data_IF_521288613223
#
_entry.id   IF_521288613223
#
_cell.length_a   1.000
_cell.length_b   1.000
_cell.length_c   1.000
_cell.angle_alpha   90.00
_cell.angle_beta   90.00
_cell.angle_gamma   90.00
#
_symmetry.space_group_name_H-M   'P 1'
#
loop_
_entity.id
_entity.type
_entity.pdbx_description
1 polymer ?
#
# COMPACT_ATOMS: atom_id res chain seq x y z
N UNK A 1 -5.46 -6.28 -19.14
CA UNK A 1 -4.75 -4.96 -18.87
C UNK A 1 -3.87 -5.47 -17.19
N UNK A 2 -2.85 -5.07 -17.47
CA UNK A 2 -1.74 -5.04 -16.68
C UNK A 2 -2.21 -3.69 -15.39
N UNK A 3 -3.09 -3.89 -14.13
CA UNK A 3 -3.28 -2.55 -13.24
C UNK A 3 -2.47 -2.23 -12.84
N UNK A 4 -2.04 -1.22 -13.26
CA UNK A 4 -0.68 -0.05 -13.05
C UNK A 4 -1.18 -0.32 -10.88
N UNK A 5 -0.28 -0.68 -10.45
CA UNK A 5 -0.11 -0.52 -9.18
C UNK A 5 -0.95 1.18 -8.58
N UNK A 6 -2.02 0.93 -8.21
CA UNK A 6 -2.57 2.34 -7.42
C UNK A 6 -1.38 3.20 -6.48
N UNK A 7 -0.99 3.96 -7.05
CA UNK A 7 0.31 4.98 -5.81
C UNK A 7 -0.77 5.42 -5.18
N UNK A 8 -1.73 4.91 -3.88
CA UNK A 8 -1.83 5.62 -2.77
C UNK A 8 -1.24 6.28 -1.44
N UNK A 9 0.17 6.30 -1.72
CA UNK A 9 0.54 7.79 -1.44
C UNK A 9 1.35 7.84 -2.44
N UNK A 10 1.01 9.49 -2.46
CA UNK A 10 1.88 10.39 -3.04
C UNK A 10 3.01 11.10 -2.63
N UNK A 11 4.12 11.09 -3.43
CA UNK A 11 5.44 11.41 -3.35
C UNK A 11 5.51 12.72 -2.25
N UNK A 12 4.58 13.15 -1.45
CA UNK A 12 4.55 14.08 -1.28
C UNK A 12 4.02 13.58 0.14
N UNK A 13 3.51 12.05 0.50
CA UNK A 13 3.36 11.44 1.63
C UNK A 13 1.76 11.71 1.67
N UNK A 14 0.98 12.36 0.57
CA UNK A 14 -0.50 12.38 0.85
C UNK A 14 -0.84 10.93 0.52
N UNK A 15 -1.93 10.79 1.58
CA UNK A 15 -2.86 9.39 1.16
C UNK A 15 -4.21 9.81 0.00
N UNK A 16 -4.11 9.21 -0.44
CA UNK A 16 -5.20 8.82 -1.23
C UNK A 16 -6.02 7.87 -0.88
N UNK A 17 -7.11 8.07 -0.34
CA UNK A 17 -8.30 7.14 0.29
C UNK A 17 -9.35 6.89 -0.41
N UNK A 18 -9.92 5.21 -0.75
CA UNK A 18 -10.76 5.13 -1.74
C UNK A 18 -12.18 4.63 -0.73
N UNK A 19 -11.43 3.52 0.27
CA UNK A 19 -11.94 2.81 0.91
C UNK A 19 -12.20 2.59 2.48
N UNK A 20 -13.62 2.01 2.81
CA UNK A 20 -13.89 2.21 4.60
C UNK A 20 -12.51 1.79 5.31
N UNK A 21 -11.85 0.44 4.96
CA UNK A 21 -10.92 -0.04 5.78
C UNK A 21 -9.31 0.94 5.62
N UNK A 22 -9.20 1.29 4.24
CA UNK A 22 -8.08 2.27 4.20
C UNK A 22 -8.11 3.26 5.03
N UNK A 23 -9.31 4.19 5.06
CA UNK A 23 -10.05 4.97 6.31
C UNK A 23 -9.53 4.92 7.92
N UNK A 24 -9.51 3.41 7.80
CA UNK A 24 -9.51 2.96 9.27
C UNK A 24 -7.76 2.63 9.73
N UNK A 25 -7.13 2.06 8.52
CA UNK A 25 -5.91 1.79 8.53
C UNK A 25 -5.31 3.07 9.24
N UNK A 26 -5.35 4.54 7.79
CA UNK A 26 -4.75 5.65 7.54
C UNK A 26 -5.49 6.71 9.16
N UNK A 27 -5.99 6.09 10.14
CA UNK A 27 -6.31 6.90 11.46
C UNK A 27 -5.63 5.79 12.47
N UNK A 28 -5.14 4.75 12.38
CA UNK A 28 -4.47 3.71 13.23
C UNK A 28 -3.17 4.65 13.48
N UNK A 29 -2.69 4.71 15.23
CA UNK A 29 -1.80 5.12 16.02
C UNK A 29 -0.57 4.95 15.00
N UNK A 30 -0.47 3.80 14.73
CA UNK A 30 0.99 3.24 14.00
C UNK A 30 0.65 3.40 12.86
N UNK A 31 0.20 3.56 12.35
CA UNK A 31 0.15 4.26 10.93
C UNK A 31 0.70 5.86 10.74
N UNK A 32 -0.36 6.58 11.70
CA UNK A 32 0.51 8.27 11.72
C UNK A 32 2.15 7.89 12.37
N UNK A 33 2.43 6.94 13.12
CA UNK A 33 3.62 6.89 13.06
C UNK A 33 4.71 6.68 12.02
N UNK A 34 4.45 5.85 11.08
CA UNK A 34 4.82 5.45 10.22
C UNK A 34 5.12 6.47 9.18
N UNK A 35 3.54 7.39 8.91
CA UNK A 35 4.00 8.70 7.90
C UNK A 35 4.45 9.77 8.41
N UNK A 36 4.76 10.08 10.20
CA UNK A 36 5.55 10.65 10.52
C UNK A 36 7.30 10.05 10.19
N UNK A 37 7.35 9.28 10.36
CA UNK A 37 9.01 8.80 9.85
C UNK A 37 9.03 9.26 8.59
N UNK A 38 8.15 8.73 7.65
CA UNK A 38 8.48 9.24 6.35
C UNK A 38 8.63 10.17 5.95
N UNK A 39 7.60 11.32 6.51
CA UNK A 39 8.01 12.74 6.50
C UNK A 39 9.32 13.13 6.82
N UNK A 40 9.88 13.14 8.02
CA UNK A 40 11.29 12.81 8.76
C UNK A 40 12.66 12.34 7.64
N UNK A 41 12.29 11.19 7.41
CA UNK A 41 12.90 10.61 5.76
C UNK A 41 13.07 11.74 4.72
N UNK A 42 12.23 12.20 4.65
CA UNK A 42 11.74 12.86 2.81
C UNK A 42 12.69 14.60 3.28
N UNK A 43 12.74 14.75 4.38
CA UNK A 43 12.80 16.65 5.05
C UNK A 43 14.05 16.45 5.36
N UNK A 44 15.21 15.47 5.66
CA UNK A 44 16.31 15.14 6.43
C UNK A 44 17.31 14.36 4.72
N UNK A 45 16.69 13.97 3.64
CA UNK A 45 17.53 13.69 2.42
C UNK A 45 17.92 12.15 2.53
N UNK A 46 16.97 11.42 3.70
CA UNK A 46 16.92 9.75 3.64
C UNK A 46 16.09 9.41 2.39
N UNK A 47 16.64 9.89 1.38
CA UNK A 47 15.46 9.11 0.32
C UNK A 47 15.12 7.51 0.09
N UNK A 48 16.05 6.56 0.41
CA UNK A 48 15.96 5.12 0.27
C UNK A 48 15.06 4.86 1.34
N UNK A 49 15.27 5.40 2.16
CA UNK A 49 14.00 5.32 3.83
C UNK A 49 12.65 5.41 3.61
N UNK A 50 12.90 6.56 2.74
CA UNK A 50 11.47 7.13 2.19
C UNK A 50 10.68 6.89 1.36
N UNK A 51 11.71 6.14 0.69
CA UNK A 51 11.52 5.31 -0.73
C UNK A 51 10.43 4.51 -0.33
N UNK A 52 11.27 3.20 0.96
CA UNK A 52 11.32 2.23 1.21
C UNK A 52 9.83 1.97 2.13
N UNK A 53 9.76 3.16 3.07
CA UNK A 53 8.57 3.47 3.63
C UNK A 53 7.48 3.54 2.83
N UNK A 54 6.94 4.82 1.51
CA UNK A 54 6.34 4.50 0.78
C UNK A 54 5.88 3.34 0.23
N UNK A 55 6.80 2.60 -0.16
CA UNK A 55 6.61 1.45 -1.23
C UNK A 55 5.45 0.39 0.02
N UNK A 56 5.56 0.12 1.53
CA UNK A 56 5.20 -0.15 2.09
C UNK A 56 3.27 0.04 2.60
N UNK A 57 3.56 1.37 2.86
CA UNK A 57 2.35 2.03 2.90
C UNK A 57 1.25 1.88 1.63
N UNK A 58 1.87 1.96 0.18
CA UNK A 58 0.94 1.62 -0.98
C UNK A 58 0.73 0.33 -0.76
N UNK A 59 1.38 -0.60 -0.65
CA UNK A 59 1.07 -2.06 -0.32
C UNK A 59 -0.32 -2.22 0.76
N UNK A 60 0.21 -1.61 1.38
CA UNK A 60 -1.01 -1.85 2.82
C UNK A 60 -2.17 -1.07 2.35
N UNK A 61 -2.46 0.04 1.73
CA UNK A 61 -3.56 0.34 0.96
C UNK A 61 -3.91 -0.16 0.01
N UNK A 62 -3.27 -0.97 -0.59
CA UNK A 62 -3.94 -1.84 -1.55
C UNK A 62 -4.25 -2.97 -0.98
N UNK A 63 -3.66 -3.88 -0.32
CA UNK A 63 -4.87 -4.98 0.67
C UNK A 63 -6.18 -4.21 1.55
N UNK A 64 -5.71 -3.43 1.91
CA UNK A 64 -6.99 -2.81 2.59
C UNK A 64 -7.86 -2.40 1.91
N UNK A 65 -7.74 -1.58 0.46
CA UNK A 65 -8.50 -1.86 -0.45
C UNK A 65 -9.56 -3.04 -0.95
N UNK A 66 -8.64 -4.12 -1.30
CA UNK A 66 -9.39 -5.28 -1.65
C UNK A 66 -9.94 -6.04 -0.94
N UNK A 67 -9.54 -5.45 0.76
CA UNK A 67 -10.34 -6.17 1.57
C UNK A 67 -11.93 -5.88 1.66
N UNK A 68 -12.06 -4.27 1.32
CA UNK A 68 -13.32 -3.59 0.62
C UNK A 68 -14.18 -4.24 -0.31
N UNK A 69 -13.50 -4.43 -1.08
CA UNK A 69 -13.26 -4.61 -2.66
C UNK A 69 -14.28 -5.84 -2.90
N UNK A 70 -13.58 -6.36 -1.69
CA UNK A 70 -14.34 -8.24 -1.83
C UNK A 70 -13.41 -9.00 -2.57
N UNK A 71 -12.39 -9.17 -2.58
CA UNK A 71 -10.64 -9.51 -3.24
C UNK A 71 -10.32 -10.19 -2.32
N UNK A 72 -10.86 -11.64 -2.08
CA UNK A 72 -10.32 -12.13 -1.22
C UNK A 72 -8.78 -12.32 -0.74
N UNK A 73 -8.05 -12.50 0.08
CA UNK A 73 -6.39 -13.21 -0.02
C UNK A 73 -6.13 -14.12 -0.38
N UNK A 74 -6.66 -14.71 -1.79
CA UNK A 74 -6.74 -15.64 -2.40
C UNK A 74 -6.79 -15.24 -4.03
N UNK A 75 -6.86 -14.18 -4.48
CA UNK A 75 -7.30 -13.87 -5.85
C UNK A 75 -5.72 -13.40 -6.55
N UNK A 76 -4.86 -13.02 -6.00
CA UNK A 76 -3.57 -13.35 -5.66
C UNK A 76 -2.62 -14.27 -6.05
N UNK A 77 -3.05 -15.53 -5.52
CA UNK A 77 -2.30 -16.72 -5.67
C UNK A 77 -2.66 -17.55 -7.26
N UNK A 78 -3.32 -16.66 -7.78
CA UNK A 78 -4.03 -17.83 -8.96
C UNK A 78 -3.15 -17.35 -10.30
N UNK A 79 -2.04 -16.58 -10.62
CA UNK A 79 -0.85 -16.27 -11.28
C UNK A 79 0.53 -16.91 -10.96
N UNK A 80 0.43 -18.10 -10.28
CA UNK A 80 1.72 -18.67 -9.77
C UNK A 80 1.44 -20.39 -10.12
N UNK A 81 0.31 -21.10 -10.32
CA UNK A 81 0.35 -22.16 -11.01
C UNK A 81 -0.82 -22.44 -12.40
N UNK A 82 -0.04 -22.22 -13.19
CA UNK A 82 -0.31 -22.24 -14.58
C UNK A 82 -0.23 -24.31 -14.26
N UNK A 83 -1.26 -24.91 -14.13
CA UNK A 83 -1.46 -26.26 -14.30
C UNK A 83 -1.14 -26.61 -15.64
N UNK A 84 0.18 -27.14 -16.16
CA UNK A 84 0.55 -28.11 -17.12
C UNK A 84 0.79 -29.38 -16.48
N UNK A 85 -0.61 -30.09 -16.36
CA UNK A 85 -0.90 -31.48 -16.00
C UNK A 85 -1.02 -32.20 -17.85
N UNK A 86 -0.46 -32.19 -18.77
CA UNK A 86 -0.79 -32.64 -20.11
C UNK A 86 0.25 -33.82 -20.35
#
# INVERSE_FOLDING_TARGET
>A
MKVKAYEWMSENGELNLASKSQKELAQNPKSQEVLSQYRFFKENGFAIDAQKIRKNVNHAMEIAYERDAGFGPSEHLDHANNTLGF
#
